data_IF_999626710304
#
_entry.id   IF_999626710304
#
_cell.length_a   1.000
_cell.length_b   1.000
_cell.length_c   1.000
_cell.angle_alpha   90.00
_cell.angle_beta   90.00
_cell.angle_gamma   90.00
#
_symmetry.space_group_name_H-M   'P 1'
#
loop_
_entity.id
_entity.type
_entity.pdbx_description
1 polymer ?
#
# COMPACT_ATOMS: atom_id res chain seq x y z
N UNK A 1 -14.43 -9.42 -24.35
CA UNK A 1 -15.86 -9.95 -23.41
C UNK A 1 -14.89 -10.92 -22.56
N UNK A 2 -14.44 -11.94 -22.47
CA UNK A 2 -14.13 -13.09 -21.19
C UNK A 2 -12.81 -11.79 -20.27
N UNK A 3 -12.27 -11.27 -20.69
CA UNK A 3 -11.18 -10.76 -20.00
C UNK A 3 -11.75 -9.43 -18.92
N UNK A 4 -13.14 -8.43 -19.54
CA UNK A 4 -13.64 -7.31 -18.88
C UNK A 4 -14.46 -8.51 -17.70
N UNK A 5 -15.04 -9.44 -17.85
CA UNK A 5 -15.73 -10.22 -17.02
C UNK A 5 -14.75 -10.62 -16.02
N UNK A 6 -13.78 -11.13 -16.04
CA UNK A 6 -12.82 -12.00 -15.49
C UNK A 6 -12.16 -10.93 -14.13
N UNK A 7 -11.88 -9.39 -14.86
CA UNK A 7 -11.42 -8.39 -13.88
C UNK A 7 -12.53 -8.01 -12.95
N UNK A 8 -13.72 -7.72 -13.56
CA UNK A 8 -14.89 -7.08 -13.03
C UNK A 8 -15.66 -8.49 -11.49
N UNK A 9 -15.13 -9.66 -11.74
CA UNK A 9 -15.52 -10.78 -11.01
C UNK A 9 -14.10 -10.91 -10.17
N UNK A 10 -13.07 -10.71 -10.37
CA UNK A 10 -11.71 -10.10 -9.23
C UNK A 10 -12.51 -8.90 -7.90
N UNK A 11 -12.63 -8.03 -9.06
CA UNK A 11 -13.15 -6.72 -8.21
C UNK A 11 -14.04 -7.05 -7.51
N UNK A 12 -15.29 -7.59 -7.42
CA UNK A 12 -16.45 -8.40 -6.82
C UNK A 12 -15.79 -9.15 -5.84
N UNK A 13 -14.90 -10.22 -6.14
CA UNK A 13 -14.46 -10.80 -5.28
C UNK A 13 -13.34 -9.97 -3.64
N UNK A 14 -12.88 -9.16 -4.24
CA UNK A 14 -12.03 -7.79 -3.22
C UNK A 14 -13.35 -7.43 -1.99
N UNK A 15 -14.70 -7.02 -3.22
CA UNK A 15 -15.76 -6.56 -2.31
C UNK A 15 -16.49 -7.83 -1.26
N UNK A 16 -16.58 -8.73 -2.05
CA UNK A 16 -17.22 -10.50 -1.14
C UNK A 16 -16.69 -10.15 0.14
N UNK A 17 -14.73 -10.26 0.17
CA UNK A 17 -14.38 -10.96 1.13
C UNK A 17 -14.32 -9.46 1.87
N UNK A 18 -14.32 -8.41 2.01
CA UNK A 18 -14.42 -7.63 2.58
C UNK A 18 -15.93 -7.83 3.39
N UNK A 19 -16.42 -7.88 2.81
CA UNK A 19 -17.97 -7.92 3.55
C UNK A 19 -18.26 -8.87 4.51
N UNK A 20 -17.77 -10.38 3.99
CA UNK A 20 -17.69 -11.33 4.17
C UNK A 20 -16.45 -11.48 5.58
N UNK A 21 -15.33 -10.36 5.47
CA UNK A 21 -14.31 -10.57 7.01
C UNK A 21 -15.10 -9.89 7.51
N UNK A 22 -15.80 -8.82 7.32
CA UNK A 22 -16.90 -7.59 8.58
C UNK A 22 -18.19 -8.54 9.03
N UNK A 23 -18.63 -9.23 8.36
CA UNK A 23 -20.11 -10.15 8.60
C UNK A 23 -19.73 -10.91 9.38
N UNK A 24 -18.61 -11.77 9.63
CA UNK A 24 -18.20 -13.16 10.36
C UNK A 24 -17.32 -12.48 11.17
N UNK A 25 -16.35 -11.51 10.92
CA UNK A 25 -15.57 -11.10 11.76
C UNK A 25 -16.15 -10.17 12.95
N UNK A 26 -17.25 -9.46 13.25
CA UNK A 26 -18.37 -9.01 14.44
C UNK A 26 -18.73 -10.07 15.00
N UNK A 27 -19.07 -11.13 14.42
CA UNK A 27 -19.87 -11.92 15.54
C UNK A 27 -18.92 -12.92 15.93
N UNK A 28 -17.43 -12.94 15.92
CA UNK A 28 -16.64 -13.92 16.70
C UNK A 28 -15.79 -13.15 17.31
N UNK A 29 -15.27 -11.33 16.64
CA UNK A 29 -14.72 -10.47 17.92
C UNK A 29 -15.71 -9.11 17.70
N UNK A 30 -15.67 -8.33 18.74
CA UNK A 30 -16.67 -7.20 19.08
C UNK A 30 -15.51 -6.20 18.28
N UNK A 31 -14.60 -6.10 18.56
CA UNK A 31 -13.77 -5.22 17.73
C UNK A 31 -13.24 -5.06 16.55
N UNK A 32 -13.79 -6.37 15.37
CA UNK A 32 -13.89 -6.21 14.07
C UNK A 32 -15.67 -5.88 13.61
N UNK A 33 -16.10 -5.21 14.11
CA UNK A 33 -17.11 -4.86 13.96
C UNK A 33 -16.75 -2.49 13.68
N UNK A 34 -17.58 -2.51 12.04
CA UNK A 34 -17.65 -1.38 11.94
C UNK A 34 -18.26 -0.51 12.53
N UNK A 35 -17.93 0.97 13.04
CA UNK A 35 -18.52 1.96 13.35
C UNK A 35 -19.67 2.77 12.74
N UNK A 36 -20.43 3.94 13.38
CA UNK A 36 -21.08 4.31 12.18
C UNK A 36 -20.08 5.23 11.04
N UNK A 37 -18.92 4.83 10.60
CA UNK A 37 -18.34 5.56 10.16
C UNK A 37 -18.18 4.52 8.76
N UNK A 38 -18.82 3.03 8.97
CA UNK A 38 -18.61 1.56 7.85
C UNK A 38 -18.90 1.98 6.35
N UNK A 39 -20.24 3.14 6.70
CA UNK A 39 -21.24 3.41 4.99
C UNK A 39 -19.63 3.77 4.25
N UNK A 40 -19.38 5.22 5.15
CA UNK A 40 -18.37 5.95 4.05
C UNK A 40 -17.03 5.23 3.65
N UNK A 41 -16.20 4.53 4.95
CA UNK A 41 -15.56 3.61 4.87
C UNK A 41 -15.71 2.30 3.40
N UNK A 42 -16.61 2.21 2.84
CA UNK A 42 -17.04 1.40 2.09
C UNK A 42 -17.65 2.20 0.47
N UNK A 43 -17.89 3.67 0.95
CA UNK A 43 -18.04 4.28 -0.48
C UNK A 43 -16.40 4.57 -0.82
N UNK A 44 -15.24 4.36 0.09
CA UNK A 44 -14.01 4.74 -0.23
C UNK A 44 -13.68 3.46 -1.28
N UNK A 45 -14.18 2.23 -0.45
CA UNK A 45 -13.72 1.24 -1.21
C UNK A 45 -14.02 1.35 -2.75
N UNK A 46 -15.53 1.41 -2.74
CA UNK A 46 -16.09 1.48 -4.58
C UNK A 46 -15.14 2.73 -5.06
N UNK A 47 -14.76 3.86 -4.55
CA UNK A 47 -13.68 4.80 -5.42
C UNK A 47 -12.36 4.10 -5.64
N UNK A 48 -11.72 3.24 -5.08
CA UNK A 48 -10.48 2.48 -5.43
C UNK A 48 -11.00 1.26 -6.23
N UNK A 49 -11.93 0.69 -6.07
CA UNK A 49 -12.72 -0.36 -7.17
C UNK A 49 -13.13 0.68 -8.09
N UNK A 50 -13.29 1.31 -8.34
CA UNK A 50 -13.98 2.39 -9.47
C UNK A 50 -12.42 2.97 -10.13
N UNK A 51 -11.44 3.21 -9.33
CA UNK A 51 -10.19 3.87 -9.80
C UNK A 51 -9.07 2.38 -10.51
N UNK A 52 -9.04 1.10 -10.28
CA UNK A 52 -8.70 0.12 -11.06
C UNK A 52 -9.31 -0.18 -12.27
N UNK A 53 -10.83 0.05 -12.14
CA UNK A 53 -11.92 -0.39 -13.60
C UNK A 53 -11.37 0.70 -14.36
N UNK A 54 -11.09 1.89 -14.47
CA UNK A 54 -11.01 2.98 -15.39
C UNK A 54 -9.63 2.62 -16.16
N UNK A 55 -8.77 2.65 -15.19
CA UNK A 55 -7.62 2.46 -15.70
C UNK A 55 -7.21 1.04 -16.12
N UNK A 56 -7.87 -0.11 -15.85
CA UNK A 56 -9.00 -1.06 -17.04
C UNK A 56 -9.06 -1.16 -18.35
N UNK A 57 -9.78 -0.21 -17.94
CA UNK A 57 -10.63 0.24 -19.36
C UNK A 57 -9.94 1.15 -20.40
N UNK A 58 -9.03 1.80 -19.92
CA UNK A 58 -7.99 2.70 -20.93
C UNK A 58 -7.25 2.07 -21.18
N UNK A 59 -6.67 0.61 -20.62
CA UNK A 59 -5.03 -0.30 -20.66
C UNK A 59 -6.01 -1.45 -21.31
N UNK A 60 -7.10 -1.88 -21.54
CA UNK A 60 -7.61 -3.22 -21.41
C UNK A 60 -7.06 -4.17 -22.63
N UNK A 61 -6.29 -3.27 -23.81
CA UNK A 61 -5.47 -4.13 -25.01
C UNK A 61 -4.24 -5.32 -24.19
N UNK A 62 -3.73 -5.00 -22.99
CA UNK A 62 -2.57 -5.30 -22.16
C UNK A 62 -2.93 -6.60 -21.99
N UNK A 63 -2.09 -7.83 -21.85
CA UNK A 63 -2.03 -9.30 -21.44
C UNK A 63 -1.91 -8.93 -19.68
N UNK A 64 -1.58 -8.20 -18.99
CA UNK A 64 -1.47 -8.34 -17.78
C UNK A 64 -2.59 -7.81 -17.40
N UNK A 65 -3.79 -8.08 -17.65
CA UNK A 65 -5.08 -7.97 -17.07
C UNK A 65 -5.63 -8.91 -16.99
N UNK A 66 -4.95 -10.45 -17.57
CA UNK A 66 -5.54 -11.77 -17.67
C UNK A 66 -5.57 -11.98 -16.33
N UNK A 67 -6.30 -12.57 -16.15
CA UNK A 67 -6.87 -13.62 -14.23
C UNK A 67 -7.38 -14.82 -14.97
N UNK A 68 -6.15 -15.62 -15.06
CA UNK A 68 -6.46 -17.21 -15.12
C UNK A 68 -6.21 -18.10 -13.38
N UNK A 69 -6.01 -19.14 -13.84
CA UNK A 69 -6.07 -19.88 -12.10
C UNK A 69 -5.04 -19.92 -11.76
N UNK A 70 -3.76 -19.41 -12.47
CA UNK A 70 -2.70 -18.94 -12.07
C UNK A 70 -2.72 -17.78 -10.90
N UNK A 71 -3.16 -16.83 -11.69
CA UNK A 71 -3.74 -15.39 -11.36
C UNK A 71 -4.30 -15.60 -10.26
N UNK A 72 -5.27 -16.14 -9.63
CA UNK A 72 -6.43 -16.67 -8.77
C UNK A 72 -5.12 -17.33 -7.70
N UNK A 73 -4.24 -18.15 -7.84
CA UNK A 73 -3.54 -19.08 -6.84
C UNK A 73 -2.93 -18.23 -6.41
N UNK A 74 -1.94 -17.21 -7.23
CA UNK A 74 -0.87 -16.35 -6.83
C UNK A 74 -1.43 -15.11 -5.80
N UNK A 75 -3.01 -14.63 -6.06
CA UNK A 75 -3.85 -13.59 -5.48
C UNK A 75 -4.01 -14.36 -4.05
N UNK A 76 -4.37 -15.99 -3.65
CA UNK A 76 -4.35 -16.31 -2.82
C UNK A 76 -3.39 -16.84 -1.62
N UNK A 77 -2.29 -16.96 -2.49
CA UNK A 77 -0.76 -17.19 -1.91
C UNK A 77 -0.19 -15.61 -1.13
N UNK A 78 -0.63 -14.50 -2.06
CA UNK A 78 -0.14 -13.37 -1.85
C UNK A 78 -0.78 -12.61 -0.90
N UNK A 79 -2.23 -12.82 -0.86
CA UNK A 79 -3.23 -12.62 0.43
C UNK A 79 -2.60 -12.78 1.70
N UNK A 80 -2.38 -14.36 1.42
CA UNK A 80 -2.46 -15.41 3.10
C UNK A 80 -0.37 -14.88 3.52
N UNK A 81 0.10 -14.67 2.63
CA UNK A 81 1.18 -14.36 2.86
C UNK A 81 1.61 -12.76 3.15
N UNK A 82 0.64 -12.15 2.74
CA UNK A 82 0.58 -10.26 3.12
C UNK A 82 -0.50 -9.89 4.65
N UNK A 83 -1.29 -11.14 4.82
CA UNK A 83 -1.66 -11.51 6.29
C UNK A 83 -1.08 -11.71 7.19
N UNK A 84 -0.32 -13.47 7.20
CA UNK A 84 0.87 -13.57 8.12
C UNK A 84 1.33 -12.49 8.58
N UNK A 85 2.15 -12.12 7.44
CA UNK A 85 3.40 -10.91 7.76
C UNK A 85 2.58 -10.09 8.59
N UNK A 86 1.85 -9.17 7.79
CA UNK A 86 1.27 -8.22 8.57
C UNK A 86 1.24 -8.39 10.39
N UNK A 87 0.55 -9.79 10.21
CA UNK A 87 -0.55 -10.21 12.21
C UNK A 87 1.17 -10.25 12.53
N UNK A 88 2.22 -10.73 11.66
CA UNK A 88 3.15 -10.77 12.64
C UNK A 88 4.24 -9.27 13.21
N UNK A 89 4.46 -8.69 11.80
CA UNK A 89 4.75 -7.58 11.78
C UNK A 89 4.36 -6.22 12.87
N UNK A 90 3.08 -6.05 12.29
CA UNK A 90 2.05 -4.93 13.09
C UNK A 90 2.46 -4.93 14.16
N UNK A 91 1.80 -6.63 15.01
CA UNK A 91 1.39 -6.91 16.13
C UNK A 91 2.68 -6.39 17.59
N UNK A 92 3.36 -6.93 17.14
CA UNK A 92 4.73 -7.62 17.86
C UNK A 92 6.14 -6.72 17.92
N UNK A 93 6.14 -5.69 16.93
CA UNK A 93 7.33 -4.69 16.67
C UNK A 93 7.72 -3.35 16.54
N UNK A 94 7.09 -2.73 16.10
CA UNK A 94 7.35 -0.77 16.14
C UNK A 94 6.39 -0.08 15.78
N UNK A 95 5.47 0.76 16.70
CA UNK A 95 4.68 1.92 16.37
C UNK A 95 5.38 2.61 16.29
N UNK A 96 4.77 3.33 14.97
CA UNK A 96 5.75 4.40 14.45
C UNK A 96 4.63 5.92 14.61
N UNK A 97 5.47 7.10 15.34
CA UNK A 97 4.96 8.40 15.78
C UNK A 97 4.11 8.94 14.42
N UNK A 98 2.40 8.81 14.78
CA UNK A 98 1.87 9.14 13.30
C UNK A 98 0.14 9.25 14.58
N UNK A 99 -0.76 10.21 14.23
CA UNK A 99 -1.50 10.41 14.45
C UNK A 99 -2.54 9.51 14.49
N UNK A 100 -2.31 8.17 14.09
CA UNK A 100 -3.42 7.10 13.81
C UNK A 100 -2.27 5.66 14.11
N UNK A 101 -2.76 4.47 14.04
CA UNK A 101 -2.16 2.97 14.51
C UNK A 101 -1.52 2.61 13.34
N UNK A 102 -0.20 3.68 13.12
CA UNK A 102 0.59 2.97 11.84
C UNK A 102 1.77 2.35 12.38
N UNK A 103 2.12 1.10 11.90
CA UNK A 103 3.35 0.01 12.24
C UNK A 103 4.45 0.03 11.16
N UNK A 104 6.19 -0.20 11.94
CA UNK A 104 7.03 -0.48 10.22
C UNK A 104 6.33 -1.70 9.93
N UNK A 105 6.48 -1.64 8.63
CA UNK A 105 5.41 -2.54 7.86
C UNK A 105 6.41 -3.21 6.98
N UNK A 106 7.43 -4.49 7.08
CA UNK A 106 8.32 -4.93 6.04
C UNK A 106 7.28 -5.65 5.06
N UNK A 107 6.41 -6.12 5.55
CA UNK A 107 5.10 -7.02 5.05
C UNK A 107 4.77 -6.28 3.50
N UNK A 108 4.89 -4.81 3.85
CA UNK A 108 4.27 -4.42 2.72
C UNK A 108 4.80 -4.30 1.07
N UNK A 109 6.21 -5.07 1.49
CA UNK A 109 6.80 -5.44 -0.03
C UNK A 109 6.45 -6.78 -0.94
N UNK A 110 5.23 -7.37 0.02
CA UNK A 110 4.78 -8.50 -0.42
C UNK A 110 3.44 -7.99 -1.54
N UNK A 111 2.69 -7.34 -1.48
CA UNK A 111 1.53 -6.67 -2.30
C UNK A 111 2.60 -6.07 -3.38
N UNK A 112 3.41 -4.93 -3.32
CA UNK A 112 4.18 -4.37 -4.14
C UNK A 112 5.09 -5.59 -5.38
N UNK A 113 5.42 -6.86 -4.80
CA UNK A 113 6.42 -7.57 -5.54
C UNK A 113 4.98 -8.70 -6.12
N UNK A 114 4.22 -8.85 -5.78
CA UNK A 114 3.11 -9.82 -6.35
C UNK A 114 2.62 -8.68 -7.54
N UNK A 115 2.80 -7.77 -7.48
CA UNK A 115 1.82 -6.64 -8.32
C UNK A 115 3.13 -6.69 -9.36
N UNK A 116 4.42 -6.63 -9.20
CA UNK A 116 5.24 -6.57 -10.14
C UNK A 116 5.30 -7.86 -10.96
N UNK A 117 5.58 -8.94 -10.12
CA UNK A 117 6.14 -10.06 -10.66
C UNK A 117 4.38 -10.93 -11.75
N UNK A 118 3.22 -10.84 -10.99
CA UNK A 118 1.93 -11.27 -11.39
C UNK A 118 1.05 -10.18 -11.33
N UNK A 119 0.90 -9.13 -12.03
CA UNK A 119 0.31 -8.12 -12.54
C UNK A 119 -0.83 -7.34 -11.69
N UNK A 120 -0.94 -6.27 -12.09
CA UNK A 120 -1.70 -5.32 -11.05
C UNK A 120 -2.94 -5.90 -10.56
N UNK A 121 -3.82 -7.01 -11.47
CA UNK A 121 -5.11 -7.10 -10.66
C UNK A 121 -4.63 -8.54 -9.30
N UNK A 122 -3.28 -8.98 -8.91
CA UNK A 122 -2.94 -9.70 -8.19
C UNK A 122 -2.19 -9.24 -6.97
N UNK A 123 -1.32 -7.95 -7.49
CA UNK A 123 -1.17 -7.07 -6.56
C UNK A 123 -2.35 -6.26 -6.20
N UNK A 124 -3.28 -5.88 -6.54
CA UNK A 124 -4.36 -5.54 -6.17
C UNK A 124 -4.99 -6.26 -5.30
N UNK A 125 -5.48 -7.11 -5.14
CA UNK A 125 -6.27 -8.73 -4.27
C UNK A 125 -5.14 -8.96 -3.62
N UNK A 126 -3.65 -8.92 -3.51
CA UNK A 126 -2.98 -9.17 -2.51
C UNK A 126 -3.42 -8.23 -1.62
N UNK A 127 -2.78 -6.96 -1.78
CA UNK A 127 -2.73 -5.75 -0.68
C UNK A 127 -4.13 -5.61 -0.25
N UNK A 128 -5.29 -5.75 -0.99
CA UNK A 128 -6.44 -5.56 -0.34
C UNK A 128 -7.27 -6.50 0.43
N UNK A 129 -7.21 -8.08 0.17
CA UNK A 129 -7.73 -9.14 1.11
C UNK A 129 -6.65 -9.02 2.25
N UNK A 130 -5.02 -9.48 1.76
CA UNK A 130 -3.86 -9.13 2.29
C UNK A 130 -4.39 -8.53 3.76
N UNK A 131 -4.16 -7.00 3.40
CA UNK A 131 -4.53 -5.90 4.64
C UNK A 131 -5.45 -6.54 5.48
N UNK A 132 -6.65 -6.78 5.17
CA UNK A 132 -8.01 -6.79 5.73
C UNK A 132 -7.85 -7.92 6.66
N UNK A 133 -7.53 -8.77 6.18
CA UNK A 133 -7.49 -10.23 6.95
C UNK A 133 -5.79 -9.73 7.91
N UNK A 134 -4.67 -9.40 8.20
CA UNK A 134 -3.92 -8.81 8.71
C UNK A 134 -4.36 -8.08 10.07
N UNK A 135 -5.13 -7.34 9.81
CA UNK A 135 -5.73 -5.98 11.02
C UNK A 135 -6.61 -6.48 11.30
N UNK A 136 -7.22 -7.17 10.56
CA UNK A 136 -8.53 -8.53 11.76
C UNK A 136 -7.80 -9.16 13.01
N UNK A 137 -6.92 -10.01 12.39
CA UNK A 137 -5.91 -11.09 13.08
C UNK A 137 -5.05 -10.37 14.18
N UNK A 138 -4.36 -9.07 13.73
CA UNK A 138 -3.39 -8.09 14.64
C UNK A 138 -4.15 -7.26 15.85
N UNK A 139 -5.57 -7.60 15.45
CA UNK A 139 -6.50 -6.86 16.54
C UNK A 139 -6.96 -5.00 16.71
N UNK A 140 -6.28 -4.65 15.26
CA UNK A 140 -6.35 -3.02 15.26
C UNK A 140 -7.81 -2.94 14.70
N UNK A 141 -8.55 -3.66 14.45
CA UNK A 141 -10.08 -3.30 14.18
C UNK A 141 -10.17 -3.44 12.09
N UNK A 142 -11.11 -2.96 11.62
CA UNK A 142 -11.37 -3.23 10.13
C UNK A 142 -11.25 -1.47 9.94
N UNK A 143 -10.50 -1.85 8.29
CA UNK A 143 -10.51 -0.44 8.07
C UNK A 143 -10.14 -0.49 6.56
N UNK A 144 -11.55 -0.55 5.88
CA UNK A 144 -11.66 -1.18 4.79
C UNK A 144 -10.56 -0.05 3.23
N UNK A 145 -10.63 1.03 3.59
CA UNK A 145 -10.50 2.10 2.94
C UNK A 145 -9.08 1.96 2.90
N UNK A 146 -8.42 1.62 3.86
CA UNK A 146 -6.78 1.79 3.81
C UNK A 146 -6.16 0.09 3.64
N UNK A 147 -6.94 -1.00 3.82
CA UNK A 147 -6.84 -2.20 3.20
C UNK A 147 -6.70 -1.80 1.60
N UNK A 148 -7.87 -1.42 0.79
CA UNK A 148 -7.73 -0.79 -0.51
C UNK A 148 -6.43 0.22 -0.80
N UNK A 149 -6.38 0.80 0.04
CA UNK A 149 -5.21 1.80 -0.21
C UNK A 149 -4.11 0.89 -0.24
N UNK A 150 -4.03 -0.48 0.32
CA UNK A 150 -2.80 -1.20 0.33
C UNK A 150 -2.80 -2.31 -0.78
N UNK A 151 -4.49 -1.85 -1.50
CA UNK A 151 -4.83 -2.92 -2.59
C UNK A 151 -3.80 -2.27 -4.04
N UNK A 152 -4.06 -0.51 -3.76
CA UNK A 152 -3.89 0.34 -4.90
C UNK A 152 -2.45 0.51 -4.94
N UNK A 153 -1.46 0.38 -3.83
CA UNK A 153 0.18 0.04 -3.48
C UNK A 153 0.49 -1.16 -4.67
N UNK A 154 -0.37 -2.41 -4.44
CA UNK A 154 0.72 -3.85 -5.33
C UNK A 154 -0.23 -3.73 -6.68
N UNK A 155 -1.75 -2.51 -6.68
CA UNK A 155 -2.04 -2.29 -8.29
C UNK A 155 -0.67 -1.65 -8.71
N UNK A 156 -0.74 -0.50 -8.67
CA UNK A 156 0.53 0.23 -9.32
C UNK A 156 1.61 -0.48 -9.67
N UNK A 157 2.32 -0.92 -8.39
CA UNK A 157 3.65 -1.82 -9.02
C UNK A 157 3.10 -2.48 -10.13
N UNK A 158 2.12 -3.44 -10.39
CA UNK A 158 2.25 -4.19 -11.29
C UNK A 158 1.66 -3.47 -12.23
N UNK A 159 1.32 -1.92 -12.86
CA UNK A 159 1.14 -1.06 -13.51
C UNK A 159 2.98 -1.02 -14.84
N UNK A 160 3.99 -1.48 -13.86
CA UNK A 160 5.21 -1.16 -15.00
C UNK A 160 5.33 -1.94 -16.16
N UNK A 161 4.24 -3.01 -16.10
CA UNK A 161 4.26 -4.19 -17.51
C UNK A 161 3.03 -3.44 -18.57
N UNK A 162 2.65 -2.23 -18.35
CA UNK A 162 2.23 -1.56 -19.64
C UNK A 162 3.09 -0.83 -20.06
N UNK A 163 4.36 -0.54 -20.40
CA UNK A 163 5.04 -0.16 -20.28
C UNK A 163 6.06 -0.92 -21.40
N UNK A 164 6.38 -0.42 -22.48
CA UNK A 164 6.92 -1.35 -23.04
C UNK A 164 8.42 -0.77 -23.34
N UNK A 165 8.36 0.68 -23.38
CA UNK A 165 9.62 1.03 -22.78
C UNK A 165 9.72 1.75 -21.13
N UNK A 166 10.35 0.43 -20.51
CA UNK A 166 10.61 0.83 -19.36
C UNK A 166 11.62 1.63 -18.66
N UNK A 167 12.22 2.02 -19.55
CA UNK A 167 13.33 3.41 -19.14
C UNK A 167 12.33 4.69 -19.07
N UNK A 168 11.83 4.95 -19.91
CA UNK A 168 10.68 5.98 -20.23
C UNK A 168 9.98 5.87 -19.17
N UNK A 169 9.14 5.16 -18.69
CA UNK A 169 8.22 5.11 -17.86
C UNK A 169 8.89 5.52 -15.95
N UNK A 170 10.45 4.33 -16.00
CA UNK A 170 11.17 4.72 -14.87
C UNK A 170 11.29 6.35 -14.83
N UNK A 171 11.86 7.23 -15.72
CA UNK A 171 11.64 8.52 -15.58
C UNK A 171 10.71 9.42 -15.11
N UNK A 172 9.44 9.32 -15.66
CA UNK A 172 7.82 9.75 -15.77
C UNK A 172 7.96 9.44 -13.88
N UNK A 173 7.78 8.11 -13.74
CA UNK A 173 7.37 7.55 -12.61
C UNK A 173 8.39 8.22 -11.22
N UNK A 174 9.28 8.66 -11.28
CA UNK A 174 10.56 9.03 -10.25
C UNK A 174 10.11 11.05 -10.50
N UNK A 175 9.74 11.52 -11.79
CA UNK A 175 9.46 13.38 -11.54
C UNK A 175 8.26 12.93 -10.49
N UNK A 176 6.95 12.16 -11.04
CA UNK A 176 5.98 12.09 -10.43
C UNK A 176 5.76 11.88 -9.04
N UNK A 177 7.13 11.24 -8.61
CA UNK A 177 7.25 10.47 -7.19
C UNK A 177 8.00 11.63 -6.12
N UNK A 178 8.94 12.62 -6.97
CA UNK A 178 10.17 13.76 -6.41
C UNK A 178 9.18 14.49 -5.89
N UNK A 179 8.29 14.91 -7.05
CA UNK A 179 7.30 16.05 -6.80
C UNK A 179 6.42 15.79 -6.18
N UNK A 180 5.61 14.22 -5.30
CA UNK A 180 4.91 14.37 -4.12
C UNK A 180 5.53 14.47 -3.21
N UNK A 181 6.40 13.44 -2.99
CA UNK A 181 7.97 13.66 -1.74
C UNK A 181 7.44 14.98 -1.33
N UNK A 182 8.11 15.90 -2.12
CA UNK A 182 8.72 17.19 -2.08
C UNK A 182 7.42 18.34 -1.66
N UNK A 183 5.96 18.00 -2.48
CA UNK A 183 5.18 18.47 -1.46
C UNK A 183 4.57 18.16 0.19
N UNK A 184 4.28 16.90 -0.04
CA UNK A 184 4.50 16.31 1.48
C UNK A 184 5.25 16.48 2.69
N UNK A 185 6.77 16.93 2.25
CA UNK A 185 7.82 17.46 2.77
C UNK A 185 7.61 18.64 3.80
N UNK A 186 7.39 19.68 2.32
CA UNK A 186 6.89 20.89 2.09
C UNK A 186 5.70 20.91 3.57
N UNK A 187 4.88 20.42 2.90
CA UNK A 187 3.31 20.47 4.01
C UNK A 187 4.21 20.22 5.73
N UNK A 188 4.78 19.70 5.90
CA UNK A 188 5.22 18.91 6.80
C UNK A 188 6.28 20.00 7.55
N UNK A 189 6.96 20.71 6.81
CA UNK A 189 7.93 21.50 6.84
C UNK A 189 6.87 23.19 7.69
N UNK A 190 5.91 23.52 6.97
CA UNK A 190 5.20 24.83 7.18
C UNK A 190 4.25 24.73 7.98
N UNK A 191 4.08 23.07 8.91
CA UNK A 191 2.89 22.73 9.95
C UNK A 191 3.46 21.66 10.90
N UNK A 192 5.32 21.96 11.36
CA UNK A 192 5.64 21.12 12.55
C UNK A 192 5.39 21.32 13.69
N UNK A 193 4.36 21.54 14.19
CA UNK A 193 3.13 21.59 15.57
C UNK A 193 2.29 20.21 15.11
N UNK A 194 2.29 19.80 14.18
CA UNK A 194 1.46 18.49 13.84
C UNK A 194 0.91 17.59 14.73
N UNK A 195 0.24 16.99 15.45
CA UNK A 195 0.17 16.03 16.70
C UNK A 195 0.57 14.78 16.05
N UNK A 196 1.04 14.29 17.09
CA UNK A 196 1.13 12.63 17.18
C UNK A 196 0.35 11.77 18.31
N UNK A 197 -0.65 11.77 17.77
CA UNK A 197 -2.19 10.97 18.31
C UNK A 197 -2.06 9.80 19.02
N UNK A 198 -0.88 9.21 18.63
CA UNK A 198 -1.17 7.79 19.48
C UNK A 198 0.63 7.59 20.23
N UNK A 199 1.25 8.98 20.53
CA UNK A 199 1.89 9.21 21.65
C UNK A 199 1.44 9.85 22.99
N UNK A 200 1.82 8.89 24.07
CA UNK A 200 1.35 8.81 25.66
C UNK A 200 2.84 8.84 26.40
N UNK A 201 3.05 10.03 27.10
CA UNK A 201 4.06 9.67 28.16
C UNK A 201 3.18 10.35 29.29
N UNK A 202 2.44 9.71 30.32
CA UNK A 202 1.97 10.18 31.25
C UNK A 202 3.31 10.61 32.41
N UNK A 203 4.32 10.10 32.66
CA UNK A 203 5.39 10.90 33.17
C UNK A 203 5.87 12.51 33.32
N UNK A 204 5.43 12.76 31.62
CA UNK A 204 5.89 14.07 30.86
C UNK A 204 4.32 15.07 30.78
N UNK A 205 3.14 14.01 31.34
CA UNK A 205 1.71 14.74 31.00
C UNK A 205 1.57 15.24 29.30
N UNK A 206 2.29 14.16 28.55
CA UNK A 206 1.73 14.18 27.13
C UNK A 206 0.64 13.10 27.20
N UNK A 207 -0.16 13.45 26.27
CA UNK A 207 -1.53 12.50 26.01
C UNK A 207 -1.85 12.94 24.69
N UNK A 208 -1.34 12.66 23.38
CA UNK A 208 -1.80 12.65 22.37
C UNK A 208 -1.31 14.19 21.35
N UNK A 209 -0.21 14.91 22.09
CA UNK A 209 -0.22 16.25 21.85
C UNK A 209 1.15 16.38 22.02
N UNK A 210 2.03 15.32 21.33
CA UNK A 210 3.40 15.67 21.07
C UNK A 210 3.23 15.82 19.67
N UNK A 211 4.63 16.21 19.39
CA UNK A 211 4.43 16.64 17.79
C UNK A 211 5.41 15.95 17.21
N UNK A 212 4.84 15.39 15.44
CA UNK A 212 5.22 14.70 14.71
C UNK A 212 7.07 14.92 14.67
N UNK A 213 7.59 13.85 15.39
CA UNK A 213 9.51 13.69 14.92
C UNK A 213 9.74 14.13 13.76
N UNK A 214 11.10 15.03 13.94
CA UNK A 214 11.63 15.66 12.23
C UNK A 214 11.87 13.90 11.89
N UNK A 215 12.28 12.95 12.15
CA UNK A 215 12.70 11.60 11.68
C UNK A 215 10.94 11.30 10.93
N UNK A 216 10.37 11.05 11.61
CA UNK A 216 8.87 10.93 10.73
C UNK A 216 8.44 11.53 9.82
N UNK A 217 8.67 13.01 10.24
CA UNK A 217 8.30 13.89 9.05
C UNK A 217 9.04 14.16 7.61
N UNK A 218 10.12 13.76 7.81
CA UNK A 218 10.89 13.71 7.18
C UNK A 218 10.94 12.17 6.40
N UNK A 219 10.72 11.26 6.95
CA UNK A 219 10.62 9.77 6.17
C UNK A 219 10.33 9.43 5.03
N UNK A 220 9.74 9.89 4.46
CA UNK A 220 9.51 10.26 2.90
C UNK A 220 10.60 10.98 2.17
N UNK A 221 10.83 11.98 2.30
CA UNK A 221 12.16 12.37 1.52
C UNK A 221 13.26 11.28 1.54
N UNK A 222 13.68 10.80 2.70
CA UNK A 222 14.39 9.81 3.06
C UNK A 222 14.39 8.47 2.26
N UNK A 223 13.19 8.12 2.80
CA UNK A 223 12.58 6.79 1.17
C UNK A 223 12.71 6.54 -0.03
N UNK A 224 12.07 8.09 -0.48
CA UNK A 224 12.31 8.39 -1.88
C UNK A 224 13.86 8.71 -2.21
N UNK A 225 15.07 9.28 -1.54
CA UNK A 225 16.20 9.08 -1.60
C UNK A 225 16.65 7.85 -2.00
N UNK A 226 16.97 6.53 -0.70
CA UNK A 226 17.00 5.52 -1.01
C UNK A 226 16.17 4.91 -2.02
N UNK A 227 15.29 4.45 -2.58
CA UNK A 227 14.80 4.05 -4.00
C UNK A 227 15.84 4.96 -5.26
N UNK A 228 16.01 5.85 -4.88
CA UNK A 228 16.55 6.50 -6.39
C UNK A 228 18.04 6.12 -6.01
N UNK A 229 18.38 5.95 -4.94
CA UNK A 229 19.67 4.89 -5.00
C UNK A 229 19.89 3.97 -5.16
N UNK A 230 19.03 3.41 -4.86
CA UNK A 230 19.05 1.65 -5.61
C UNK A 230 18.37 1.54 -7.06
N UNK A 231 17.54 2.51 -7.59
CA UNK A 231 17.93 2.49 -9.13
C UNK A 231 19.08 2.67 -9.52
N UNK A 232 19.67 3.54 -8.94
CA UNK A 232 20.93 3.74 -9.78
C UNK A 232 22.29 2.89 -9.65
N UNK A 233 22.31 2.32 -8.17
CA UNK A 233 23.29 0.58 -8.38
C UNK A 233 22.76 -0.16 -9.00
N UNK A 234 21.33 -0.40 -9.61
CA UNK A 234 20.70 -1.27 -10.23
C UNK A 234 20.44 -1.09 -11.73
N UNK A 235 21.19 -0.23 -12.22
CA UNK A 235 20.60 0.98 -13.35
C UNK A 235 20.87 -0.54 -14.39
N UNK A 236 21.70 -1.13 -14.30
CA UNK A 236 21.94 -2.70 -15.68
C UNK A 236 20.57 -3.46 -15.23
N UNK A 237 20.61 -3.25 -14.36
CA UNK A 237 19.09 -4.60 -13.78
C UNK A 237 17.78 -3.94 -14.00
N UNK A 238 16.97 -3.69 -15.15
CA UNK A 238 16.12 -3.02 -15.39
C UNK A 238 14.72 -3.36 -14.71
N UNK A 239 14.31 -4.96 -14.36
CA UNK A 239 13.23 -5.57 -13.75
C UNK A 239 13.51 -4.48 -12.23
N UNK A 240 14.78 -4.85 -11.13
CA UNK A 240 14.87 -4.83 -10.20
C UNK A 240 14.50 -2.92 -9.97
N UNK A 241 15.36 -2.09 -11.23
CA UNK A 241 14.94 -0.90 -11.08
C UNK A 241 13.30 -0.28 -11.16
N UNK A 242 12.49 -0.94 -12.57
CA UNK A 242 11.49 -0.99 -11.99
C UNK A 242 10.32 -1.25 -11.47
N UNK A 243 10.93 -2.38 -10.54
CA UNK A 243 9.98 -3.04 -9.81
C UNK A 243 9.99 -2.06 -8.66
N UNK A 244 11.04 -1.36 -7.81
CA UNK A 244 11.26 -0.42 -6.38
C UNK A 244 10.41 0.64 -7.06
N UNK A 245 10.69 1.04 -8.48
CA UNK A 245 10.10 2.57 -8.55
C UNK A 245 9.08 2.79 -8.36
N UNK A 246 8.31 1.27 -9.33
CA UNK A 246 6.45 1.28 -9.66
C UNK A 246 6.09 1.40 -8.00
N UNK A 247 6.94 0.20 -7.05
CA UNK A 247 6.75 0.15 -6.04
C UNK A 247 6.56 1.48 -5.33
N UNK A 248 7.65 2.26 -5.07
CA UNK A 248 7.66 3.23 -4.48
C UNK A 248 6.38 4.18 -4.74
N UNK A 249 6.12 4.79 -6.13
CA UNK A 249 4.93 5.67 -7.18
C UNK A 249 3.58 4.35 -6.41
N UNK A 250 3.41 3.55 -6.35
CA UNK A 250 2.24 2.78 -5.71
C UNK A 250 2.24 3.04 -4.17
N UNK A 251 3.18 2.96 -3.37
CA UNK A 251 3.28 3.38 -1.58
C UNK A 251 2.72 4.80 -1.69
N UNK A 252 3.40 5.35 -2.83
CA UNK A 252 2.96 7.03 -2.41
C UNK A 252 1.53 7.45 -2.88
N UNK A 253 0.77 6.73 -3.59
CA UNK A 253 -0.49 6.76 -4.35
C UNK A 253 -1.22 5.94 -3.53
N UNK A 254 -1.40 4.89 -3.10
CA UNK A 254 -1.92 4.11 -2.40
C UNK A 254 -2.12 4.43 -1.05
N UNK A 255 -0.83 4.82 -0.34
CA UNK A 255 -1.12 5.52 1.29
C UNK A 255 -1.35 6.40 1.24
N UNK A 256 -1.21 7.26 -0.06
CA UNK A 256 -1.80 9.34 -0.04
C UNK A 256 -3.52 9.14 -0.25
N UNK A 257 -4.22 7.60 -1.11
CA UNK A 257 -5.33 7.64 -0.97
C UNK A 257 -6.18 7.07 -0.04
N UNK A 258 -5.51 5.95 1.06
CA UNK A 258 -6.03 6.16 2.25
C UNK A 258 -6.09 7.20 3.18
N UNK A 259 -5.13 7.99 3.65
CA UNK A 259 -5.14 9.05 4.36
C UNK A 259 -5.97 9.87 4.25
N UNK A 260 -5.64 10.03 2.41
CA UNK A 260 -7.01 11.77 2.31
C UNK A 260 -8.47 10.97 2.82
N UNK A 261 -8.95 9.53 2.68
CA UNK A 261 -10.07 9.07 2.83
C UNK A 261 -10.12 9.72 4.09
N UNK A 262 -9.56 9.19 5.05
CA UNK A 262 -9.77 9.79 6.26
C UNK A 262 -10.07 11.52 7.10
N UNK A 263 -9.70 11.98 6.29
CA UNK A 263 -9.98 13.84 6.30
C UNK A 263 -11.80 13.55 6.62
N UNK A 264 -12.73 12.57 5.23
CA UNK A 264 -13.93 12.56 5.47
C UNK A 264 -14.80 11.50 6.26
N UNK A 265 -13.66 10.31 6.99
CA UNK A 265 -14.01 9.12 7.51
C UNK A 265 -13.82 9.82 9.07
N UNK A 266 -12.66 10.11 9.26
CA UNK A 266 -12.11 10.52 10.54
C UNK A 266 -12.40 12.16 11.18
N UNK A 267 -12.79 12.90 10.47
CA UNK A 267 -12.80 14.26 10.32
C UNK A 267 -11.52 14.96 10.34
N UNK A 268 -10.45 14.40 9.77
CA UNK A 268 -9.03 15.18 9.93
C UNK A 268 -9.35 16.24 8.81
N UNK A 269 -8.16 17.33 9.42
CA UNK A 269 -7.96 18.33 8.90
C UNK A 269 -6.90 17.72 7.65
N UNK A 270 -6.70 18.14 6.59
CA UNK A 270 -6.23 18.10 5.45
C UNK A 270 -4.28 17.47 6.24
N UNK A 271 -4.32 18.57 6.66
CA UNK A 271 -3.02 18.72 7.24
C UNK A 271 -2.45 17.48 8.02
N UNK A 272 -3.33 17.70 9.22
CA UNK A 272 -3.62 15.66 9.92
C UNK A 272 -3.34 14.73 9.24
N UNK A 273 -4.42 14.71 8.21
CA UNK A 273 -4.37 13.51 7.42
C UNK A 273 -3.04 13.15 6.05
N UNK A 274 -2.69 13.80 5.46
CA UNK A 274 -1.05 14.03 5.47
C UNK A 274 0.45 14.10 6.50
N UNK A 275 0.30 14.90 6.67
CA UNK A 275 1.35 14.81 7.66
C UNK A 275 1.19 13.83 8.92
N UNK A 276 0.07 13.91 9.79
CA UNK A 276 -0.09 12.78 10.68
C UNK A 276 0.23 11.34 10.15
N UNK A 277 -0.79 11.26 8.90
CA UNK A 277 -0.73 9.59 8.71
C UNK A 277 -0.08 9.11 7.42
N UNK A 278 0.29 10.08 6.31
CA UNK A 278 0.58 9.81 5.30
C UNK A 278 1.50 9.62 4.88
N UNK A 279 2.74 10.71 5.53
CA UNK A 279 3.97 10.93 5.46
C UNK A 279 4.54 9.70 6.47
N UNK A 280 4.23 9.12 7.66
CA UNK A 280 4.48 8.69 8.88
C UNK A 280 4.28 7.21 8.05
N UNK A 281 3.56 6.69 7.43
CA UNK A 281 2.87 5.49 6.78
C UNK A 281 3.64 5.10 5.31
N UNK A 282 3.56 6.18 4.94
CA UNK A 282 4.33 6.17 3.32
C UNK A 282 5.95 5.88 3.60
N UNK A 283 6.40 6.73 4.19
CA UNK A 283 7.67 7.05 4.66
C UNK A 283 8.93 5.75 4.68
N UNK A 284 8.24 4.96 5.97
CA UNK A 284 8.98 3.71 6.15
C UNK A 284 8.45 2.72 5.31
N UNK A 285 7.52 2.19 4.59
CA UNK A 285 7.05 1.44 3.53
C UNK A 285 8.30 1.87 2.39
N UNK A 286 8.67 3.20 1.88
CA UNK A 286 9.61 3.14 0.89
C UNK A 286 11.02 2.74 1.45
N UNK A 287 11.51 2.71 2.81
CA UNK A 287 12.99 2.18 3.09
C UNK A 287 12.40 0.70 3.27
N UNK A 288 11.85 0.05 3.29
CA UNK A 288 11.50 -1.38 3.07
C UNK A 288 11.36 -2.38 1.80
N UNK A 289 10.78 -1.68 0.91
CA UNK A 289 10.31 -1.38 -0.28
C UNK A 289 11.78 -0.95 -1.26
N UNK A 290 12.60 -0.44 -0.89
CA UNK A 290 13.93 0.11 -1.22
C UNK A 290 14.96 -1.52 -0.93
N UNK A 291 14.66 -1.61 -0.41
CA UNK A 291 15.76 -3.27 0.64
C UNK A 291 14.97 -4.55 0.04
N UNK A 292 13.78 -4.83 0.40
CA UNK A 292 13.04 -5.71 0.03
C UNK A 292 12.16 -6.17 -1.29
N UNK A 293 11.56 -5.38 -1.82
CA UNK A 293 11.45 -5.87 -3.64
C UNK A 293 12.68 -6.05 -4.45
N UNK A 294 13.74 -5.50 -4.32
CA UNK A 294 14.70 -6.23 -5.16
C UNK A 294 15.48 -7.36 -4.60
N UNK A 295 15.43 -7.99 -3.24
CA UNK A 295 15.78 -8.81 -3.18
C UNK A 295 14.49 -9.97 -3.72
N UNK A 296 13.38 -10.19 -3.54
CA UNK A 296 11.95 -10.75 -3.93
C UNK A 296 12.19 -10.57 -5.17
N UNK A 297 12.81 -9.65 -6.29
CA UNK A 297 12.42 -9.67 -7.78
C UNK A 297 13.41 -10.81 -8.08
N UNK A 298 15.19 -10.25 -7.59
CA UNK A 298 16.01 -11.22 -7.48
C UNK A 298 16.20 -12.86 -7.76
N UNK A 299 15.34 -13.08 -5.77
CA UNK A 299 15.18 -14.46 -5.87
C UNK A 299 14.02 -14.84 -6.58
N UNK A 300 13.21 -14.52 -7.72
CA UNK A 300 12.14 -14.58 -8.27
C UNK A 300 12.56 -15.04 -9.48
N UNK A 301 13.26 -14.22 -10.15
CA UNK A 301 14.26 -14.27 -11.17
C UNK A 301 15.19 -15.49 -11.27
N UNK A 302 15.74 -15.55 -10.24
CA UNK A 302 16.85 -16.98 -10.41
C UNK A 302 16.04 -18.03 -10.13
N UNK A 303 14.66 -17.62 -9.24
CA UNK A 303 13.85 -19.51 -9.65
C UNK A 303 13.68 -19.54 -10.81
N UNK A 304 13.25 -18.33 -11.89
CA UNK A 304 12.36 -18.78 -13.13
C UNK A 304 13.48 -19.27 -13.72
N UNK A 305 14.70 -18.96 -14.01
CA UNK A 305 16.03 -19.03 -14.75
C UNK A 305 16.04 -20.61 -14.24
N UNK A 306 16.29 -21.21 -13.52
CA UNK A 306 16.47 -22.71 -12.71
C UNK A 306 14.81 -23.73 -12.69
N UNK A 307 13.63 -22.91 -13.20
CA UNK A 307 12.59 -23.62 -13.27
C UNK A 307 12.31 -23.86 -14.64
N UNK A 308 12.84 -23.29 -15.82
CA UNK A 308 13.13 -22.86 -17.15
C UNK A 308 11.97 -22.26 -17.96
N UNK A 309 11.23 -21.06 -16.64
CA UNK A 309 9.93 -20.61 -17.19
C UNK A 309 10.22 -19.32 -16.99
#
# INVERSE_FOLDING_TARGET
MKKVWSVVLSLAAVLAFFLGIWLIGRIINPSLNLDQTALLRFVFVGVGLLIVFVVYLLTKNSKMWEVGTRQVVYMAIGAALYAILSYLFNGTVFVVPSVSQVALRPAIAIPMFFGYAFGPVVGFFTGAVGNMFGDALTGFGLSPQWSIGNGLVGFVAGLAWLFTDKKKSLNVVLIVSAVLAALATVLYLVNPNTANGVFFDAANNIFGDAKISLGAGLSLVVGFVIVLLVRFIFHKNIDVAAAVTWAMLGNILGIGFAAVSDIWINGYSPVVALVGEFIPSAGPNLIFAAILVPLLVGAYASIQKQTGR
#
